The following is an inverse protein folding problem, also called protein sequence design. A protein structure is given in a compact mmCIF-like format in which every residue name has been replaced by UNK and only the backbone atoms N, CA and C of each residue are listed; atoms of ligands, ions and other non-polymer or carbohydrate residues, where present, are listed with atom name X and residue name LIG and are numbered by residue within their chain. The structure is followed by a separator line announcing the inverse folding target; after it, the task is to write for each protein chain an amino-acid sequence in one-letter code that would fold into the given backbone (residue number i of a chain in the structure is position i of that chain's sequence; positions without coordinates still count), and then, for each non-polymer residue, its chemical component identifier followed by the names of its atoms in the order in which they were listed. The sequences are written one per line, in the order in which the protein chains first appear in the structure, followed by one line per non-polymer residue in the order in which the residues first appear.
data_IF_732295970457
#
_entry.id   IF_732295970457
#
_cell.length_a   1.000
_cell.length_b   1.000
_cell.length_c   1.000
_cell.angle_alpha   90.00
_cell.angle_beta   90.00
_cell.angle_gamma   90.00
#
_symmetry.space_group_name_H-M   'P 1'
#
loop_
_entity.id
_entity.type
_entity.pdbx_description
1 polymer ?
#
# COMPACT_ATOMS: atom_id res chain seq x y z
N UNK A 1 -5.90 3.45 14.94
CA UNK A 1 -5.40 4.65 14.79
C UNK A 1 -6.26 5.86 14.24
N UNK A 2 -6.11 7.21 14.15
CA UNK A 2 -6.84 7.92 13.51
C UNK A 2 -7.97 7.79 12.33
N UNK A 3 -7.79 7.02 11.49
CA UNK A 3 -8.04 6.50 10.47
C UNK A 3 -9.21 5.46 10.31
N UNK A 4 -9.32 4.88 11.63
CA UNK A 4 -10.19 3.66 12.07
C UNK A 4 -11.14 4.15 12.61
N UNK A 5 -10.54 5.65 13.80
CA UNK A 5 -11.42 6.22 14.76
C UNK A 5 -12.38 7.20 13.73
N UNK A 6 -12.18 7.51 12.66
CA UNK A 6 -12.79 8.34 11.35
C UNK A 6 -13.95 7.13 11.07
N UNK A 7 -13.14 6.13 11.08
CA UNK A 7 -14.61 5.18 10.40
C UNK A 7 -15.61 4.69 11.03
N UNK A 8 -14.83 4.70 12.66
CA UNK A 8 -16.23 4.13 13.91
C UNK A 8 -16.93 5.51 14.63
N UNK A 9 -16.65 6.89 14.22
CA UNK A 9 -17.13 7.84 14.65
C UNK A 9 -18.67 7.83 13.73
N UNK A 10 -19.68 7.87 14.98
CA UNK A 10 -20.89 8.24 14.57
C UNK A 10 -21.75 8.94 14.54
N UNK A 11 -21.39 10.02 14.50
CA UNK A 11 -22.16 11.57 14.70
C UNK A 11 -21.04 12.77 13.55
N UNK A 12 -21.92 13.98 12.98
CA UNK A 12 -20.96 14.34 11.86
C UNK A 12 -19.71 15.67 12.79
N UNK A 13 -20.31 15.27 14.32
CA UNK A 13 -19.27 16.42 14.83
C UNK A 13 -17.81 15.52 14.71
N UNK A 14 -18.13 14.52 15.23
CA UNK A 14 -16.73 12.89 15.61
C UNK A 14 -15.85 13.05 14.73
N UNK A 15 -16.87 12.42 13.52
CA UNK A 15 -16.37 12.70 11.85
C UNK A 15 -15.04 14.00 11.44
N UNK A 16 -15.69 15.23 11.95
CA UNK A 16 -15.03 16.14 11.50
C UNK A 16 -13.68 16.31 12.54
N UNK A 17 -13.69 16.03 13.56
CA UNK A 17 -12.60 16.22 15.04
C UNK A 17 -11.62 14.96 14.17
N UNK A 18 -11.82 14.08 13.75
CA UNK A 18 -10.90 12.80 13.49
C UNK A 18 -10.28 13.38 12.40
N UNK A 19 -10.89 13.96 11.15
CA UNK A 19 -10.63 14.55 10.12
C UNK A 19 -9.76 15.51 10.40
N UNK A 20 -9.84 16.13 11.48
CA UNK A 20 -8.94 17.43 11.42
C UNK A 20 -7.22 16.89 12.10
N UNK A 21 -7.44 15.44 13.21
CA UNK A 21 -6.69 14.82 13.72
C UNK A 21 -5.81 14.52 12.14
N UNK A 22 -6.26 13.59 10.80
CA UNK A 22 -6.10 13.02 9.83
C UNK A 22 -4.75 14.35 9.15
N UNK A 23 -5.72 15.27 8.98
CA UNK A 23 -5.00 16.88 8.16
C UNK A 23 -3.88 17.26 8.73
N UNK A 24 -4.12 17.06 10.79
CA UNK A 24 -2.58 17.73 11.37
C UNK A 24 -1.69 16.19 10.91
N UNK A 25 -1.76 14.97 10.58
CA UNK A 25 -0.80 14.12 10.38
C UNK A 25 -0.23 14.17 9.44
N UNK A 26 -1.15 14.45 8.32
CA UNK A 26 -0.59 15.30 7.04
C UNK A 26 0.39 16.34 7.01
N UNK A 27 -0.12 17.06 7.20
CA UNK A 27 1.03 18.81 7.61
C UNK A 27 2.26 18.18 8.68
N UNK A 28 2.15 17.02 9.53
CA UNK A 28 3.25 16.98 10.23
C UNK A 28 4.36 16.20 9.28
N UNK A 29 3.57 15.24 8.63
CA UNK A 29 4.28 14.66 7.33
C UNK A 29 4.95 15.36 5.99
N UNK A 30 4.74 16.57 6.10
CA UNK A 30 5.15 17.77 4.66
C UNK A 30 6.41 18.39 5.54
N UNK A 31 7.29 17.82 4.39
CA UNK A 31 8.79 18.26 4.77
C UNK A 31 9.46 16.77 5.93
N UNK A 32 8.53 16.03 6.04
CA UNK A 32 9.70 15.27 7.35
C UNK A 32 11.02 13.96 6.43
N UNK A 33 10.66 14.29 5.20
CA UNK A 33 11.95 13.43 4.19
C UNK A 33 13.42 14.66 4.54
N UNK A 34 13.23 15.78 3.94
CA UNK A 34 13.84 16.64 4.62
C UNK A 34 14.43 16.83 6.14
N UNK A 35 13.66 16.98 6.55
CA UNK A 35 14.18 17.07 8.34
C UNK A 35 15.17 15.43 8.46
N UNK A 36 14.33 14.47 8.34
CA UNK A 36 15.36 13.61 8.33
C UNK A 36 16.57 13.32 7.82
N UNK A 37 16.91 13.95 6.45
CA UNK A 37 17.82 14.33 5.89
C UNK A 37 18.85 14.94 6.77
N UNK A 38 18.31 16.26 7.31
CA UNK A 38 19.30 16.99 8.12
C UNK A 38 19.34 16.63 9.55
N UNK A 39 18.55 15.59 10.06
CA UNK A 39 19.37 15.22 11.26
C UNK A 39 20.02 14.25 11.02
N UNK A 40 20.02 13.17 9.90
CA UNK A 40 20.87 12.04 9.51
C UNK A 40 22.15 13.10 9.36
N UNK A 41 22.32 14.01 8.40
CA UNK A 41 23.74 14.83 8.24
C UNK A 41 24.21 15.69 9.92
N UNK A 42 23.46 15.83 10.62
CA UNK A 42 23.65 16.25 11.44
C UNK A 42 24.56 14.59 12.96
N UNK A 43 23.81 13.92 12.73
CA UNK A 43 24.39 13.14 13.72
C UNK A 43 25.19 12.36 13.17
N UNK A 44 25.38 11.73 11.90
CA UNK A 44 26.62 11.37 10.60
C UNK A 44 27.54 11.97 10.39
N UNK A 45 27.72 13.51 10.85
CA UNK A 45 28.77 14.64 9.43
C UNK A 45 28.53 14.09 8.18
N UNK A 46 27.89 13.04 7.56
CA UNK A 46 27.88 12.50 6.14
C UNK A 46 26.77 13.35 5.51
N UNK A 47 27.20 13.93 4.35
CA UNK A 47 26.32 14.37 3.13
C UNK A 47 25.20 13.52 2.80
N UNK A 48 24.12 13.58 2.92
CA UNK A 48 22.72 13.26 2.66
C UNK A 48 21.69 13.82 1.37
N UNK A 49 21.35 12.95 0.32
CA UNK A 49 20.41 13.28 -1.02
C UNK A 49 19.08 12.76 -0.75
N UNK A 50 18.40 13.89 -1.03
CA UNK A 50 17.09 13.59 -0.93
C UNK A 50 17.21 13.35 -2.12
N UNK A 51 15.97 12.33 -2.56
CA UNK A 51 15.25 11.95 -3.97
C UNK A 51 13.63 11.72 -3.25
N UNK A 52 12.62 12.37 -4.16
CA UNK A 52 11.17 11.84 -3.77
C UNK A 52 10.39 11.55 -5.24
N UNK A 53 10.09 10.39 -5.64
CA UNK A 53 10.09 9.82 -6.91
C UNK A 53 8.39 10.42 -7.36
N UNK A 54 7.44 10.68 -6.51
CA UNK A 54 6.30 10.57 -6.66
C UNK A 54 5.67 10.20 -7.58
N UNK A 55 4.68 10.36 -8.74
CA UNK A 55 4.08 9.95 -9.72
C UNK A 55 4.76 8.61 -10.87
N UNK A 56 6.03 9.13 -10.57
CA UNK A 56 7.08 8.27 -11.82
C UNK A 56 7.05 6.99 -11.94
N UNK A 57 6.24 6.74 -10.16
CA UNK A 57 6.07 5.03 -9.86
C UNK A 57 4.47 4.60 -9.97
N UNK A 58 4.00 4.89 -11.03
CA UNK A 58 2.61 4.56 -11.29
C UNK A 58 2.67 4.87 -13.36
N UNK A 59 3.87 5.36 -13.47
CA UNK A 59 4.04 5.79 -15.04
C UNK A 59 5.09 4.41 -15.44
N UNK A 60 5.26 4.72 -16.69
CA UNK A 60 6.42 3.71 -17.32
C UNK A 60 5.66 2.41 -18.61
N UNK A 61 6.51 1.59 -19.11
CA UNK A 61 5.76 0.14 -19.68
C UNK A 61 5.67 -0.82 -18.91
N UNK A 62 4.65 -1.33 -18.96
CA UNK A 62 4.58 -2.65 -17.64
C UNK A 62 5.79 -3.65 -17.95
N UNK A 63 6.23 -3.90 -17.06
CA UNK A 63 6.88 -5.58 -17.01
C UNK A 63 6.52 -6.79 -17.81
N UNK A 64 7.34 -7.39 -18.10
CA UNK A 64 7.22 -8.75 -19.03
C UNK A 64 5.77 -9.44 -17.65
N UNK A 65 6.38 -9.23 -16.50
CA UNK A 65 5.85 -10.11 -15.70
C UNK A 65 4.35 -9.46 -15.00
N UNK A 66 4.09 -8.52 -15.27
CA UNK A 66 3.12 -7.19 -15.16
C UNK A 66 2.01 -7.61 -16.56
N UNK A 67 2.25 -7.79 -17.54
CA UNK A 67 2.12 -8.12 -18.97
C UNK A 67 1.18 -9.78 -18.38
N UNK A 68 1.80 -10.45 -18.52
CA UNK A 68 1.35 -11.87 -18.20
C UNK A 68 0.43 -12.08 -17.20
N UNK A 69 0.84 -11.36 -15.67
CA UNK A 69 -0.39 -11.54 -14.68
C UNK A 69 -1.36 -10.89 -15.21
N UNK A 70 -1.57 -9.58 -15.94
CA UNK A 70 -2.52 -8.77 -16.47
C UNK A 70 -3.52 -10.01 -17.56
N UNK A 71 -2.83 -10.67 -19.11
CA UNK A 71 -3.12 -11.52 -19.45
C UNK A 71 -4.35 -12.78 -18.66
N UNK A 72 -3.34 -12.89 -17.87
CA UNK A 72 -4.20 -14.35 -16.90
C UNK A 72 -5.39 -14.03 -16.15
N UNK A 73 -5.08 -12.34 -15.36
CA UNK A 73 -6.18 -12.06 -14.81
C UNK A 73 -7.40 -11.84 -15.78
N UNK A 74 -7.25 -11.22 -16.97
CA UNK A 74 -8.09 -10.71 -17.64
C UNK A 74 -8.82 -12.24 -18.31
N UNK A 75 -8.02 -12.89 -19.33
CA UNK A 75 -8.71 -13.93 -19.69
C UNK A 75 -9.59 -15.04 -18.34
N UNK A 76 -9.03 -15.13 -17.27
CA UNK A 76 -10.27 -15.68 -16.20
C UNK A 76 -11.89 -14.96 -15.93
N UNK A 77 -11.22 -13.43 -15.91
CA UNK A 77 -12.37 -12.57 -16.04
C UNK A 77 -13.17 -12.53 -17.13
N UNK A 78 -12.74 -12.42 -18.51
CA UNK A 78 -13.80 -13.02 -19.61
C UNK A 78 -14.79 -14.41 -18.96
N UNK A 79 -13.35 -15.39 -18.99
CA UNK A 79 -14.10 -16.47 -19.00
C UNK A 79 -15.41 -16.51 -17.80
N UNK A 80 -15.33 -15.93 -16.15
CA UNK A 80 -16.53 -15.78 -15.35
C UNK A 80 -17.20 -15.28 -15.91
N UNK A 81 -17.46 -13.73 -16.59
CA UNK A 81 -18.77 -13.66 -16.92
C UNK A 81 -19.10 -14.16 -18.50
N UNK A 82 -18.20 -14.61 -19.09
CA UNK A 82 -19.11 -15.68 -20.09
C UNK A 82 -20.36 -17.07 -19.20
N UNK A 83 -19.75 -17.42 -17.90
CA UNK A 83 -20.22 -18.44 -17.15
C UNK A 83 -21.53 -17.36 -16.47
N UNK A 84 -21.56 -16.17 -17.11
CA UNK A 84 -22.64 -15.57 -16.11
C UNK A 84 -22.45 -15.12 -14.25
N UNK A 85 -21.28 -15.14 -13.94
CA UNK A 85 -20.81 -14.70 -12.39
C UNK A 85 -20.73 -13.78 -12.76
N UNK A 86 -20.76 -12.88 -11.38
CA UNK A 86 -20.67 -11.73 -11.02
C UNK A 86 -20.46 -11.16 -9.82
N UNK A 87 -20.26 -9.91 -9.08
CA UNK A 87 -19.90 -9.69 -7.67
C UNK A 87 -18.70 -10.63 -7.18
N UNK A 88 -17.75 -10.88 -7.78
CA UNK A 88 -16.50 -11.34 -7.75
C UNK A 88 -14.92 -11.02 -8.43
N UNK A 89 -14.02 -11.18 -7.41
CA UNK A 89 -12.54 -10.43 -8.06
C UNK A 89 -11.80 -12.04 -8.06
N UNK A 90 -10.89 -11.64 -9.76
CA UNK A 90 -10.44 -13.02 -9.72
C UNK A 90 -8.73 -12.51 -8.86
N UNK A 91 -8.75 -13.27 -8.16
CA UNK A 91 -7.09 -13.15 -7.04
C UNK A 91 -6.31 -14.55 -8.12
N UNK A 92 -4.70 -13.62 -8.01
CA UNK A 92 -3.78 -14.67 -8.82
C UNK A 92 -3.34 -15.48 -7.39
N UNK A 93 -2.74 -16.83 -7.36
CA UNK A 93 -2.41 -17.48 -6.38
C UNK A 93 -1.85 -18.68 -7.08
N UNK A 94 -0.30 -18.36 -6.46
CA UNK A 94 0.44 -19.51 -7.18
C UNK A 94 1.22 -19.00 -8.96
N UNK A 95 0.73 -20.74 -9.39
CA UNK A 95 0.44 -20.68 -10.35
C UNK A 95 -0.56 -20.19 -11.35
N UNK A 96 -2.01 -20.15 -10.13
CA UNK A 96 -3.57 -20.49 -10.83
C UNK A 96 -4.37 -19.14 -10.49
N UNK A 97 -5.51 -19.10 -11.25
CA UNK A 97 -6.32 -17.97 -10.51
C UNK A 97 -7.59 -18.16 -9.65
N UNK A 98 -8.10 -17.80 -8.84
CA UNK A 98 -9.26 -18.23 -8.09
C UNK A 98 -9.95 -16.95 -8.23
N UNK A 99 -11.64 -17.58 -7.74
CA UNK A 99 -12.33 -16.33 -7.82
C UNK A 99 -13.05 -16.20 -6.01
N UNK A 100 -13.17 -14.62 -6.12
CA UNK A 100 -13.44 -14.41 -4.31
C UNK A 100 -14.41 -13.57 -4.63
N UNK A 101 -15.45 -13.81 -3.57
CA UNK A 101 -16.27 -12.90 -3.66
C UNK A 101 -15.71 -11.14 -3.25
N UNK A 102 -16.62 -10.02 -3.46
CA UNK A 102 -16.36 -8.89 -3.77
C UNK A 102 -16.25 -8.28 -1.91
N UNK A 103 -17.43 -9.32 -1.71
CA UNK A 103 -18.08 -8.71 0.19
C UNK A 103 -16.80 -8.69 0.93
N UNK A 104 -16.30 -10.43 0.60
CA UNK A 104 -15.13 -10.83 1.94
C UNK A 104 -13.52 -9.67 1.19
N UNK A 105 -13.31 -8.82 0.25
CA UNK A 105 -12.62 -8.47 0.10
C UNK A 105 -12.92 -6.81 0.37
N UNK A 106 -14.01 -6.21 -0.10
CA UNK A 106 -14.12 -4.88 0.46
C UNK A 106 -13.86 -4.78 1.59
N UNK A 107 -13.48 -3.73 2.04
CA UNK A 107 -12.65 -2.43 3.43
C UNK A 107 -11.53 -3.36 4.08
N UNK A 108 -11.13 -4.53 3.66
CA UNK A 108 -9.97 -5.18 4.48
C UNK A 108 -9.07 -4.33 3.52
N UNK A 109 -7.68 -4.65 4.48
CA UNK A 109 -6.55 -4.15 4.80
C UNK A 109 -5.63 -5.65 4.32
N UNK A 110 -4.58 -5.67 3.49
CA UNK A 110 -3.52 -6.38 3.65
C UNK A 110 -2.61 -6.11 3.99
N UNK A 111 -2.17 -6.83 5.27
CA UNK A 111 -1.02 -6.02 5.85
C UNK A 111 0.18 -7.45 5.82
N UNK A 112 1.55 -6.71 5.57
CA UNK A 112 2.58 -7.68 6.10
C UNK A 112 2.99 -8.45 7.56
N UNK A 113 3.00 -9.05 7.61
CA UNK A 113 3.03 -9.80 9.00
C UNK A 113 4.70 -9.55 9.42
N UNK A 114 5.23 -8.97 10.17
CA UNK A 114 6.44 -8.39 11.03
C UNK A 114 7.14 -9.68 10.73
N UNK A 115 7.20 -10.80 11.22
CA UNK A 115 7.75 -12.50 10.64
C UNK A 115 7.47 -12.69 9.29
N UNK A 116 7.17 -12.10 8.43
CA UNK A 116 6.90 -12.30 7.29
C UNK A 116 8.94 -12.59 6.39
N UNK A 117 9.14 -13.79 5.90
CA UNK A 117 10.42 -14.17 5.39
C UNK A 117 11.06 -13.42 4.66
N UNK A 118 10.63 -12.54 3.76
CA UNK A 118 11.17 -10.86 3.34
C UNK A 118 11.56 -9.80 3.87
N UNK A 119 10.97 -9.82 5.35
CA UNK A 119 11.08 -9.40 6.30
C UNK A 119 12.24 -9.68 7.35
N UNK A 120 12.12 -10.50 7.76
CA UNK A 120 13.41 -11.22 8.10
C UNK A 120 14.46 -10.86 7.42
N UNK A 121 14.63 -11.38 5.90
CA UNK A 121 15.59 -10.90 4.91
C UNK A 121 15.85 -9.85 4.99
N UNK A 122 15.61 -8.78 4.95
CA UNK A 122 15.80 -7.61 4.60
C UNK A 122 16.67 -7.00 5.89
N UNK A 123 16.36 -7.35 7.21
CA UNK A 123 16.88 -7.11 8.71
C UNK A 123 17.96 -7.58 8.35
N UNK A 124 18.22 -8.98 8.05
CA UNK A 124 19.54 -10.11 7.96
C UNK A 124 20.60 -9.29 7.40
N UNK A 125 20.28 -8.40 6.40
CA UNK A 125 21.05 -8.39 5.47
C UNK A 125 21.40 -6.69 5.78
N UNK A 126 20.72 -5.58 7.05
CA UNK A 126 20.79 -4.30 7.22
C UNK A 126 20.27 -3.17 6.67
N UNK A 127 18.65 -3.88 6.19
CA UNK A 127 18.16 -3.12 5.81
C UNK A 127 17.08 -2.33 6.62
N UNK A 128 17.59 -1.12 6.91
CA UNK A 128 16.47 -0.21 7.76
C UNK A 128 14.76 0.25 7.29
N UNK A 129 13.54 -0.52 7.64
CA UNK A 129 12.38 -0.28 6.61
C UNK A 129 11.34 0.81 7.63
N UNK A 130 12.24 1.73 8.31
CA UNK A 130 11.27 2.64 9.35
C UNK A 130 10.86 2.28 10.34
N UNK A 131 10.28 3.24 11.23
CA UNK A 131 9.75 2.54 12.56
C UNK A 131 8.46 3.27 12.73
#
# INVERSE_FOLDING_TARGET
GAIQAKREAKNKSEKKAESQVIDQIWKKHVGHTIRLSAHLEELTGLQSRVTILGHVQRGGTPSPADRVLATKLGTAAAEQIALGNSGIMIASKGLDTETVPLDEVAGQRKTVPPDHPWVRAARQVGVSLGT
#
